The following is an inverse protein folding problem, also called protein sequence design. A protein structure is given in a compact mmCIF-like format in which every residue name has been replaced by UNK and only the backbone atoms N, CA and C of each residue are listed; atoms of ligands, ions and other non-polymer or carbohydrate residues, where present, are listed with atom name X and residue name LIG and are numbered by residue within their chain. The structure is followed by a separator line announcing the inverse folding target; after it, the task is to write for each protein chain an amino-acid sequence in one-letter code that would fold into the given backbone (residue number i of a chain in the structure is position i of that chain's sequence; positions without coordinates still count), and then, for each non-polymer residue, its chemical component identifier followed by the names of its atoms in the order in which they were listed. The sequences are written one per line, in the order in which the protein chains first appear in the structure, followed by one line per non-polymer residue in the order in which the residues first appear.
data_IF_067488419977
#
_entry.id   IF_067488419977
#
_cell.length_a   1.000
_cell.length_b   1.000
_cell.length_c   1.000
_cell.angle_alpha   90.00
_cell.angle_beta   90.00
_cell.angle_gamma   90.00
#
_symmetry.space_group_name_H-M   'P 1'
#
loop_
_entity.id
_entity.type
_entity.pdbx_description
1 polymer ?
#
# COMPACT_ATOMS: atom_id res chain seq x y z
N UNK A 1 20.85 -6.10 47.61
CA UNK A 1 20.45 -6.65 46.22
C UNK A 1 19.21 -5.86 45.81
N UNK A 2 19.32 -4.29 44.67
CA UNK A 2 18.12 -3.63 44.27
C UNK A 2 18.55 -2.94 43.04
N UNK A 3 19.94 -3.59 42.32
CA UNK A 3 19.94 -3.48 40.92
C UNK A 3 18.95 -3.77 39.94
N UNK A 4 18.29 -5.11 39.78
CA UNK A 4 18.30 -6.10 38.51
C UNK A 4 16.42 -5.81 38.63
N UNK A 5 16.03 -4.75 39.45
CA UNK A 5 13.94 -5.23 39.27
C UNK A 5 14.38 -3.43 38.58
N UNK A 6 14.92 -2.63 38.44
CA UNK A 6 14.92 -1.04 37.83
C UNK A 6 15.51 -1.27 36.33
N UNK A 7 16.63 -2.39 36.13
CA UNK A 7 16.99 -2.79 35.34
C UNK A 7 16.00 -3.28 33.80
N UNK A 8 15.11 -4.29 34.81
CA UNK A 8 14.55 -4.98 33.64
C UNK A 8 12.70 -4.27 33.99
N UNK A 9 12.56 -3.12 34.14
CA UNK A 9 11.42 -2.53 34.19
C UNK A 9 11.76 -1.81 32.86
N UNK A 10 12.75 -0.82 33.41
CA UNK A 10 13.54 -0.15 31.48
C UNK A 10 13.75 -0.57 30.63
N UNK A 11 14.01 -1.93 30.83
CA UNK A 11 14.29 -2.94 29.37
C UNK A 11 13.14 -3.20 28.83
N UNK A 12 11.91 -3.71 29.78
CA UNK A 12 11.00 -4.21 29.33
C UNK A 12 9.94 -3.03 28.42
N UNK A 13 10.12 -1.64 29.03
CA UNK A 13 9.36 -0.57 28.94
C UNK A 13 10.03 -0.13 27.47
N UNK A 14 11.39 -0.75 27.21
CA UNK A 14 12.44 -0.48 25.79
C UNK A 14 11.95 -0.80 24.80
N UNK A 15 11.75 -2.72 25.31
CA UNK A 15 11.21 -3.45 24.24
C UNK A 15 10.01 -3.57 23.86
N UNK A 16 8.89 -3.02 24.71
CA UNK A 16 7.52 -2.15 24.68
C UNK A 16 7.37 -1.11 23.59
N UNK A 17 8.34 -0.33 24.18
CA UNK A 17 8.04 1.39 22.88
C UNK A 17 9.18 0.78 21.71
N UNK A 18 10.05 0.10 21.79
CA UNK A 18 11.27 -0.03 20.13
C UNK A 18 10.66 -0.71 19.10
N UNK A 19 10.06 -1.92 20.02
CA UNK A 19 8.77 -3.24 19.13
C UNK A 19 7.40 -2.81 18.67
N UNK A 20 7.67 -1.26 18.11
CA UNK A 20 6.61 -1.08 17.27
C UNK A 20 6.91 -1.26 15.74
N UNK A 21 6.50 -2.45 15.48
CA UNK A 21 6.54 -2.81 14.40
C UNK A 21 6.32 -1.55 13.02
N UNK A 22 7.15 -0.68 12.04
CA UNK A 22 7.23 -0.08 11.14
C UNK A 22 5.90 -0.86 10.17
N UNK A 23 4.63 0.27 10.03
CA UNK A 23 4.03 0.20 9.28
C UNK A 23 3.67 1.22 8.28
N UNK A 24 4.12 0.72 6.89
CA UNK A 24 4.00 1.19 5.98
C UNK A 24 2.55 1.69 5.25
N UNK A 25 2.03 2.87 5.02
CA UNK A 25 0.94 3.18 3.92
C UNK A 25 1.06 3.24 2.30
N UNK A 26 0.91 2.27 1.59
CA UNK A 26 1.23 2.27 -0.10
C UNK A 26 -0.53 2.41 -0.66
N UNK A 27 -0.62 3.28 -1.30
CA UNK A 27 -1.89 3.64 -1.76
C UNK A 27 -1.30 2.71 -3.91
N UNK A 28 -2.09 1.56 -3.67
CA UNK A 28 -2.49 1.69 -5.35
C UNK A 28 -3.14 2.65 -6.17
N UNK A 29 -3.16 2.92 -7.23
CA UNK A 29 -3.85 4.04 -7.93
C UNK A 29 -3.60 3.94 -9.46
N UNK A 30 -4.67 4.17 -10.18
CA UNK A 30 -4.71 3.65 -11.66
C UNK A 30 -6.03 3.33 -12.47
N UNK A 31 -5.62 3.42 -13.41
CA UNK A 31 -7.28 3.33 -14.15
C UNK A 31 -7.74 1.89 -14.08
N UNK A 32 -8.94 1.73 -14.50
CA UNK A 32 -9.29 0.29 -14.06
C UNK A 32 -8.85 -0.55 -15.35
N UNK A 33 -8.62 -1.54 -14.47
CA UNK A 33 -7.70 -2.66 -15.98
C UNK A 33 -6.49 -2.54 -15.79
N UNK A 34 -6.07 -1.79 -15.67
CA UNK A 34 -4.43 -1.23 -14.94
C UNK A 34 -3.77 -2.36 -14.68
N UNK A 35 -4.06 -3.87 -14.03
CA UNK A 35 -3.19 -4.33 -13.19
C UNK A 35 -3.19 -4.33 -11.87
N UNK A 36 -3.72 -3.34 -11.09
CA UNK A 36 -3.46 -3.55 -9.25
C UNK A 36 -3.77 -4.21 -8.77
N UNK A 37 -4.99 -5.06 -8.89
CA UNK A 37 -5.60 -6.03 -8.02
C UNK A 37 -4.96 -7.44 -8.54
N UNK A 38 -4.62 -7.15 -9.67
CA UNK A 38 -3.70 -8.67 -9.73
C UNK A 38 -2.28 -8.65 -9.09
N UNK A 39 -1.99 -7.41 -9.44
CA UNK A 39 -0.25 -7.24 -8.74
C UNK A 39 -0.55 -7.42 -6.95
N UNK A 40 -2.18 -7.15 -6.10
CA UNK A 40 -1.60 -7.08 -5.27
C UNK A 40 -1.78 -8.33 -4.92
N UNK A 41 -3.03 -9.69 -5.01
CA UNK A 41 -3.58 -10.78 -4.71
C UNK A 41 -1.92 -11.52 -5.60
N UNK A 42 -0.92 -11.42 -6.49
CA UNK A 42 0.21 -11.58 -6.41
C UNK A 42 1.18 -11.73 -5.05
N UNK A 43 1.51 -9.67 -4.78
CA UNK A 43 2.28 -10.00 -3.65
C UNK A 43 1.59 -10.60 -2.25
N UNK A 44 0.82 -10.88 -1.96
CA UNK A 44 -0.18 -11.90 -1.05
C UNK A 44 0.02 -13.51 -1.04
N UNK A 45 -0.17 -13.95 -2.32
CA UNK A 45 -0.44 -15.56 -2.52
C UNK A 45 1.38 -15.69 -3.76
N UNK A 46 2.57 -15.05 -3.91
CA UNK A 46 2.51 -15.18 -4.43
C UNK A 46 2.66 -16.25 -5.70
N UNK A 47 1.34 -16.09 -6.64
CA UNK A 47 0.85 -16.54 -7.66
C UNK A 47 -0.37 -15.43 -8.52
N UNK A 48 -0.32 -15.98 -10.03
CA UNK A 48 -1.70 -15.32 -10.22
C UNK A 48 -2.70 -15.86 -10.31
N UNK A 49 -3.44 -15.14 -10.21
CA UNK A 49 -5.31 -14.88 -9.91
C UNK A 49 -5.56 -14.75 -10.88
N UNK A 50 -6.98 -15.46 -10.97
CA UNK A 50 -7.95 -14.85 -11.78
C UNK A 50 -8.88 -14.10 -10.42
N UNK A 51 -9.03 -12.66 -10.96
CA UNK A 51 -9.53 -11.75 -10.18
C UNK A 51 -10.85 -10.82 -10.75
N UNK A 52 -11.65 -10.52 -10.02
CA UNK A 52 -12.73 -10.21 -10.66
C UNK A 52 -12.46 -8.21 -10.18
N UNK A 53 -12.90 -7.13 -11.29
CA UNK A 53 -12.99 -5.90 -11.33
C UNK A 53 -13.24 -5.75 -9.78
N UNK A 54 -12.85 -5.28 -8.75
CA UNK A 54 -12.39 -4.44 -7.69
C UNK A 54 -14.15 -3.53 -7.54
N UNK A 55 -14.88 -3.58 -6.59
CA UNK A 55 -16.02 -3.33 -6.16
C UNK A 55 -15.32 -2.20 -4.96
N UNK A 56 -15.58 -0.55 -5.10
CA UNK A 56 -15.19 -0.08 -3.84
C UNK A 56 -13.95 -0.21 -3.80
N UNK A 57 -13.36 0.10 -2.34
CA UNK A 57 -12.01 -0.05 -1.55
C UNK A 57 -11.92 -1.18 -0.85
N UNK A 58 -10.77 -1.68 -1.34
CA UNK A 58 -9.94 -3.27 -0.64
C UNK A 58 -8.71 -2.88 -0.21
N UNK A 59 -8.41 -3.58 1.66
CA UNK A 59 -7.36 -2.59 2.07
C UNK A 59 -6.72 -4.40 2.87
N UNK A 60 -5.49 -4.35 2.37
CA UNK A 60 -5.04 -5.41 2.73
C UNK A 60 -3.64 -5.09 3.48
N UNK A 61 -3.44 -6.23 4.22
CA UNK A 61 -2.09 -6.08 5.25
C UNK A 61 -0.94 -7.11 5.42
N UNK A 62 0.01 -7.19 4.77
CA UNK A 62 1.08 -7.60 4.47
C UNK A 62 1.83 -7.69 5.77
N UNK A 63 2.15 -8.50 6.76
CA UNK A 63 3.29 -8.77 7.97
C UNK A 63 4.42 -9.52 7.47
N UNK A 64 5.67 -8.66 7.89
CA UNK A 64 6.62 -9.13 7.79
C UNK A 64 7.34 -9.25 9.19
N UNK A 65 8.32 -9.60 9.65
CA UNK A 65 9.12 -9.74 11.01
C UNK A 65 8.91 -8.43 11.37
N UNK A 66 9.80 -7.43 10.75
CA UNK A 66 10.34 -6.33 11.19
C UNK A 66 9.24 -5.07 10.64
N UNK A 67 8.53 -5.19 9.39
CA UNK A 67 7.01 -4.19 9.84
C UNK A 67 6.00 -4.67 9.24
N UNK A 68 5.05 -3.90 8.78
CA UNK A 68 3.92 -4.71 7.92
C UNK A 68 3.86 -3.19 6.69
N UNK A 69 2.90 -3.86 6.18
CA UNK A 69 2.59 -2.82 4.72
C UNK A 69 1.15 -2.97 4.74
N UNK A 70 0.53 -1.68 4.62
CA UNK A 70 -1.20 -1.98 4.16
C UNK A 70 -1.58 -1.15 3.14
N UNK A 71 -2.21 -1.77 2.31
CA UNK A 71 -2.28 -1.82 0.52
C UNK A 71 -3.74 -1.20 0.62
N UNK A 72 -3.84 -0.35 -0.18
CA UNK A 72 -5.09 0.58 -0.85
C UNK A 72 -5.10 0.80 -1.95
N UNK A 73 -5.95 -0.26 -2.13
CA UNK A 73 -6.54 -0.65 -3.73
C UNK A 73 -7.67 -0.23 -4.24
N UNK A 74 -8.06 0.93 -4.57
CA UNK A 74 -9.15 1.49 -5.11
C UNK A 74 -9.67 1.78 -6.58
N UNK A 75 -10.72 0.95 -6.78
CA UNK A 75 -11.40 1.52 -7.62
C UNK A 75 -11.75 3.10 -8.75
N UNK A 76 -11.41 3.93 -7.59
CA UNK A 76 -12.15 5.62 -7.90
C UNK A 76 -10.60 5.72 -8.27
N UNK A 77 -10.86 7.08 -8.34
CA UNK A 77 -9.42 7.87 -8.98
C UNK A 77 -9.02 8.63 -7.72
N UNK A 78 -8.16 9.11 -7.90
CA UNK A 78 -7.03 9.55 -6.32
C UNK A 78 -8.37 11.17 -5.93
N UNK A 79 -9.24 11.62 -6.72
CA UNK A 79 -9.72 12.68 -7.30
C UNK A 79 -11.06 12.68 -6.09
N UNK A 80 -11.81 11.19 -6.32
CA UNK A 80 -13.35 10.81 -6.08
C UNK A 80 -13.35 10.15 -4.89
N UNK A 81 -12.27 9.66 -4.17
CA UNK A 81 -11.76 9.65 -2.92
C UNK A 81 -11.43 9.77 -1.77
N UNK A 82 -12.39 10.48 -1.39
CA UNK A 82 -12.23 11.96 0.25
C UNK A 82 -11.51 11.03 1.61
N UNK A 83 -11.89 9.76 1.08
CA UNK A 83 -11.65 9.53 2.64
C UNK A 83 -10.19 8.78 2.78
N UNK A 84 -9.37 8.05 1.28
CA UNK A 84 -8.50 7.42 1.38
C UNK A 84 -7.04 8.66 1.40
N UNK A 85 -7.76 9.67 0.66
CA UNK A 85 -7.40 11.23 0.95
C UNK A 85 -6.47 11.81 1.92
N UNK A 86 -7.47 11.56 2.99
CA UNK A 86 -6.96 12.30 4.10
C UNK A 86 -6.28 11.38 5.07
N UNK A 87 -5.89 10.28 4.71
CA UNK A 87 -4.56 9.20 5.12
C UNK A 87 -3.24 9.85 4.78
N UNK A 88 -2.51 9.60 6.04
CA UNK A 88 -1.01 10.18 5.63
C UNK A 88 -0.19 8.92 4.67
N UNK A 89 -0.36 8.82 3.54
CA UNK A 89 0.32 8.00 3.16
C UNK A 89 2.00 8.11 2.68
N UNK A 90 2.53 6.97 2.93
CA UNK A 90 4.41 6.90 2.36
C UNK A 90 4.78 6.85 1.29
N UNK A 91 3.62 6.17 0.60
CA UNK A 91 4.11 6.07 -0.87
C UNK A 91 2.61 5.76 -1.68
N UNK A 92 2.76 6.12 -2.54
CA UNK A 92 1.43 6.09 -3.71
C UNK A 92 2.09 5.20 -5.23
N UNK A 93 1.85 4.10 -5.09
CA UNK A 93 2.14 3.11 -6.53
C UNK A 93 1.12 3.84 -8.02
N UNK A 94 1.31 4.33 -9.27
CA UNK A 94 0.43 4.24 -9.95
C UNK A 94 0.78 3.38 -10.93
N UNK A 95 -0.53 2.39 -11.17
CA UNK A 95 -0.47 1.70 -12.46
C UNK A 95 -0.80 2.18 -13.80
N UNK A 96 -0.19 2.02 -14.99
CA UNK A 96 -0.44 2.16 -16.48
C UNK A 96 -0.18 0.86 -16.88
N UNK A 97 -1.41 0.92 -17.96
CA UNK A 97 -1.40 -0.20 -18.86
C UNK A 97 -0.95 0.10 -20.35
N UNK A 98 0.31 -0.40 -20.72
CA UNK A 98 0.60 0.59 -21.67
C UNK A 98 0.54 -0.11 -22.88
N UNK A 99 -0.41 -0.87 -22.89
CA UNK A 99 -1.06 -1.66 -24.29
C UNK A 99 -2.54 -0.73 -24.34
N UNK A 100 -3.08 -0.02 -23.39
CA UNK A 100 -4.39 0.70 -23.69
C UNK A 100 -3.83 2.23 -24.27
N UNK A 101 -3.30 2.60 -25.38
CA UNK A 101 -3.03 3.58 -25.72
C UNK A 101 -4.07 4.78 -25.73
N UNK A 102 -5.73 4.61 -25.41
CA UNK A 102 -6.39 5.49 -24.74
C UNK A 102 -6.61 5.99 -23.18
N UNK A 103 -6.36 4.44 -22.09
CA UNK A 103 -6.01 5.22 -21.36
C UNK A 103 -4.52 5.50 -20.83
N UNK A 104 -3.68 5.90 -21.57
CA UNK A 104 -2.37 6.04 -21.45
C UNK A 104 -2.53 7.87 -21.29
N UNK A 105 -3.35 8.69 -21.88
CA UNK A 105 -3.71 10.06 -21.68
C UNK A 105 -4.88 10.09 -20.89
N UNK A 106 -4.82 9.10 -20.11
CA UNK A 106 -5.56 9.64 -18.49
C UNK A 106 -4.78 9.40 -17.25
N UNK A 107 -3.60 8.66 -17.37
CA UNK A 107 -3.03 8.38 -16.76
C UNK A 107 -1.99 9.37 -16.46
N UNK A 108 -1.32 9.16 -17.63
CA UNK A 108 -0.66 11.11 -17.88
C UNK A 108 -1.58 12.26 -17.14
N UNK A 109 -2.86 12.38 -17.17
CA UNK A 109 -2.73 13.78 -15.97
C UNK A 109 -2.93 13.29 -14.75
N UNK A 110 -3.25 11.72 -13.81
CA UNK A 110 -3.42 11.86 -12.66
C UNK A 110 -2.24 12.13 -12.35
N UNK A 111 -1.01 11.35 -12.82
CA UNK A 111 0.38 11.29 -12.46
C UNK A 111 1.13 12.13 -11.83
N UNK A 112 0.23 13.33 -12.45
CA UNK A 112 0.95 14.88 -11.99
C UNK A 112 1.54 14.76 -10.29
N UNK A 113 0.48 13.99 -9.84
CA UNK A 113 0.09 14.07 -7.91
C UNK A 113 1.14 13.10 -7.36
N UNK A 114 1.52 11.86 -8.30
CA UNK A 114 2.43 10.55 -7.26
C UNK A 114 3.83 10.74 -7.22
N UNK A 115 4.36 9.97 -6.34
CA UNK A 115 6.11 10.10 -6.08
C UNK A 115 6.80 9.22 -6.59
N UNK A 116 6.19 8.17 -6.98
CA UNK A 116 6.58 6.70 -7.83
C UNK A 116 5.96 6.12 -8.50
N UNK A 117 6.15 5.87 -10.04
CA UNK A 117 5.66 5.07 -10.90
C UNK A 117 6.07 3.77 -11.27
N UNK A 118 5.32 2.68 -11.30
CA UNK A 118 5.58 1.32 -11.53
C UNK A 118 4.66 0.98 -12.66
N UNK A 119 5.62 0.59 -13.63
CA UNK A 119 5.09 0.39 -15.10
C UNK A 119 4.97 -1.26 -15.25
N UNK A 120 3.95 -1.73 -15.83
CA UNK A 120 3.68 -3.40 -16.07
C UNK A 120 3.36 -3.15 -17.77
N UNK A 121 3.96 -4.30 -18.72
CA UNK A 121 4.11 -4.51 -19.26
C UNK A 121 3.08 -5.88 -19.90
#
# INVERSE_FOLDING_TARGET
MMGNAISSIFRDCCNKFFNKKIIFQIRICGPAQSGKTTFVKYLLHNKFLKVKPTEGLFVEKIDFEEFSIIIWDSRYSIEDDASINRLDMDAVIYFIDLSDHGRLKIGLKDICTCRYIYTYT
#
